data_IF_279668844433
#
_entry.id   IF_279668844433
#
_cell.length_a   1.000
_cell.length_b   1.000
_cell.length_c   1.000
_cell.angle_alpha   90.00
_cell.angle_beta   90.00
_cell.angle_gamma   90.00
#
_symmetry.space_group_name_H-M   'P 1'
#
loop_
_entity.id
_entity.type
_entity.pdbx_description
1 polymer ?
#
# COMPACT_ATOMS: atom_id res chain seq x y z
N UNK A 1 -24.50 -8.16 -49.01
CA UNK A 1 -23.02 -8.70 -48.36
C UNK A 1 -22.59 -7.53 -47.21
N UNK A 2 -22.86 -5.92 -47.67
CA UNK A 2 -22.48 -4.46 -47.30
C UNK A 2 -22.94 -4.51 -45.69
N UNK A 3 -24.36 -4.87 -45.44
CA UNK A 3 -24.65 -5.06 -44.28
C UNK A 3 -24.17 -6.21 -43.48
N UNK A 4 -23.78 -7.13 -43.54
CA UNK A 4 -23.42 -7.95 -42.66
C UNK A 4 -22.05 -8.02 -42.25
N UNK A 5 -21.24 -7.06 -43.02
CA UNK A 5 -19.83 -6.56 -42.76
C UNK A 5 -20.31 -5.49 -41.82
N UNK A 6 -21.17 -4.79 -41.85
CA UNK A 6 -21.06 -3.86 -40.63
C UNK A 6 -22.05 -3.98 -39.60
N UNK A 7 -22.64 -5.04 -39.57
CA UNK A 7 -23.48 -5.91 -38.61
C UNK A 7 -22.18 -6.62 -37.91
N UNK A 8 -21.26 -7.54 -38.61
CA UNK A 8 -19.88 -8.10 -37.83
C UNK A 8 -19.07 -6.56 -37.53
N UNK A 9 -18.92 -5.75 -38.09
CA UNK A 9 -17.99 -4.66 -37.08
C UNK A 9 -18.18 -4.15 -35.63
N UNK A 10 -19.72 -3.99 -35.90
CA UNK A 10 -20.49 -3.42 -35.08
C UNK A 10 -20.51 -4.31 -33.65
N UNK A 11 -21.07 -5.51 -33.89
CA UNK A 11 -20.94 -6.81 -32.68
C UNK A 11 -19.18 -6.80 -32.47
N UNK A 12 -18.13 -6.46 -33.21
CA UNK A 12 -16.83 -6.70 -32.80
C UNK A 12 -16.72 -5.06 -31.38
N UNK A 13 -17.17 -3.98 -32.06
CA UNK A 13 -16.87 -2.57 -31.43
C UNK A 13 -17.63 -3.15 -29.77
N UNK A 14 -19.36 -3.67 -30.01
CA UNK A 14 -19.70 -3.78 -29.12
C UNK A 14 -19.53 -4.93 -28.31
N UNK A 15 -18.79 -5.76 -28.47
CA UNK A 15 -17.78 -6.71 -27.70
C UNK A 15 -16.72 -6.52 -26.82
N UNK A 16 -16.18 -4.94 -27.75
CA UNK A 16 -14.96 -4.13 -27.03
C UNK A 16 -15.45 -3.91 -25.84
N UNK A 17 -16.70 -3.26 -25.96
CA UNK A 17 -17.45 -2.28 -25.15
C UNK A 17 -17.98 -2.64 -23.48
N UNK A 18 -18.13 -4.07 -23.58
CA UNK A 18 -18.18 -4.61 -22.43
C UNK A 18 -17.46 -4.98 -21.64
N UNK A 19 -16.40 -3.69 -20.97
CA UNK A 19 -15.49 -3.55 -20.22
C UNK A 19 -16.09 -4.23 -18.45
N UNK A 20 -15.13 -4.91 -17.40
CA UNK A 20 -15.58 -5.65 -16.65
C UNK A 20 -16.01 -4.50 -15.70
N UNK A 21 -16.94 -4.64 -14.77
CA UNK A 21 -17.74 -3.35 -13.74
C UNK A 21 -16.56 -2.83 -12.86
N UNK A 22 -16.13 -1.87 -12.90
CA UNK A 22 -15.25 -0.87 -11.91
C UNK A 22 -15.99 -1.30 -10.55
N UNK A 23 -15.58 -2.13 -9.52
CA UNK A 23 -15.13 -2.66 -8.35
C UNK A 23 -14.90 -1.99 -7.55
N UNK A 24 -15.23 -1.35 -6.30
CA UNK A 24 -14.13 -1.30 -5.19
C UNK A 24 -13.60 0.40 -5.34
N UNK A 25 -13.61 1.07 -4.09
CA UNK A 25 -13.48 2.20 -3.81
C UNK A 25 -12.13 1.66 -3.02
N UNK A 26 -11.19 2.51 -3.70
CA UNK A 26 -9.75 1.88 -2.80
C UNK A 26 -10.12 2.03 -1.07
N UNK A 27 -10.32 1.31 -0.23
CA UNK A 27 -9.90 0.88 0.91
C UNK A 27 -8.57 1.85 1.45
N UNK A 28 -8.78 3.15 2.54
CA UNK A 28 -7.18 3.60 2.83
C UNK A 28 -6.16 2.58 3.22
N UNK A 29 -5.54 2.81 2.17
CA UNK A 29 -4.07 1.77 2.53
C UNK A 29 -3.03 2.25 3.54
N UNK A 30 -2.58 1.68 4.31
CA UNK A 30 -1.69 2.41 5.29
C UNK A 30 -0.18 2.58 5.05
N UNK A 31 -0.07 1.89 3.61
CA UNK A 31 0.95 1.78 2.44
C UNK A 31 1.02 2.45 1.44
N UNK A 32 1.30 3.53 0.52
CA UNK A 32 1.06 3.13 -1.10
C UNK A 32 2.45 4.02 -1.92
N UNK A 33 2.75 3.40 -2.79
CA UNK A 33 3.92 3.67 -3.67
C UNK A 33 2.91 4.25 -5.07
N UNK A 34 3.65 5.27 -5.99
CA UNK A 34 3.05 5.46 -6.89
C UNK A 34 4.20 5.41 -7.80
N UNK A 35 4.54 4.86 -8.81
CA UNK A 35 5.83 5.41 -9.64
C UNK A 35 5.21 6.48 -10.48
N UNK A 36 6.69 7.65 -10.56
CA UNK A 36 6.05 8.69 -11.66
C UNK A 36 7.70 8.23 -12.39
N UNK A 37 8.09 8.77 -13.58
CA UNK A 37 8.74 9.16 -14.78
C UNK A 37 9.80 9.74 -13.60
N UNK A 38 11.10 8.29 -13.38
CA UNK A 38 12.48 8.99 -12.84
C UNK A 38 12.41 8.95 -10.94
N UNK A 39 11.26 9.23 -10.56
CA UNK A 39 10.62 9.09 -8.93
C UNK A 39 9.93 7.87 -8.64
N UNK A 40 10.11 7.19 -7.34
CA UNK A 40 8.66 6.39 -6.80
C UNK A 40 8.21 7.24 -5.81
N UNK A 41 6.91 7.92 -5.48
CA UNK A 41 6.50 8.66 -4.53
C UNK A 41 5.97 7.57 -3.34
N UNK A 42 6.63 7.61 -2.24
CA UNK A 42 5.69 6.55 -0.93
C UNK A 42 5.29 7.65 -0.19
N UNK A 43 4.37 6.99 0.29
CA UNK A 43 3.53 7.64 1.26
C UNK A 43 2.64 6.10 2.47
N UNK A 44 2.96 6.62 4.10
CA UNK A 44 2.64 5.84 4.77
C UNK A 44 2.08 6.35 5.87
N UNK A 45 1.06 5.60 6.05
CA UNK A 45 0.00 5.91 7.46
C UNK A 45 -0.36 5.15 8.39
N UNK A 46 -0.49 5.50 9.77
CA UNK A 46 -0.69 4.59 11.05
C UNK A 46 -1.03 5.01 12.08
N UNK A 47 -2.04 4.16 12.33
CA UNK A 47 -2.79 4.57 13.31
C UNK A 47 -2.42 3.48 14.73
N UNK A 48 -1.85 4.15 15.72
CA UNK A 48 -1.61 3.53 17.17
C UNK A 48 -2.34 3.94 17.87
N UNK A 49 -3.57 2.55 18.20
CA UNK A 49 -4.56 2.45 19.23
C UNK A 49 -3.75 2.34 20.53
N UNK A 50 -4.58 3.03 21.74
CA UNK A 50 -3.78 2.54 22.93
C UNK A 50 -4.81 2.48 24.30
N UNK A 51 -5.34 1.70 24.73
CA UNK A 51 -6.03 1.87 25.98
C UNK A 51 -5.56 0.93 27.01
N UNK A 52 -4.13 0.82 26.92
CA UNK A 52 -3.43 0.22 28.32
C UNK A 52 -3.64 1.32 29.75
N UNK A 53 -3.62 2.32 29.29
CA UNK A 53 -3.91 2.87 30.64
C UNK A 53 -5.57 2.50 31.45
N UNK A 54 -6.10 2.15 30.93
CA UNK A 54 -6.91 1.13 31.87
C UNK A 54 -7.07 0.20 32.57
N UNK A 55 -5.99 -0.59 32.31
CA UNK A 55 -5.19 -1.50 33.41
C UNK A 55 -3.41 -0.97 33.83
N UNK A 56 -2.58 -0.16 33.60
CA UNK A 56 -1.77 0.21 34.05
C UNK A 56 -2.39 1.66 34.23
N UNK A 57 -2.29 2.26 35.44
CA UNK A 57 -2.34 3.75 35.28
C UNK A 57 -1.73 4.15 35.08
N UNK A 58 -0.16 4.10 34.85
CA UNK A 58 1.14 4.81 35.48
C UNK A 58 1.59 4.66 33.71
N UNK A 59 0.71 4.13 32.51
CA UNK A 59 1.21 4.69 31.36
C UNK A 59 0.57 5.55 30.92
N UNK A 60 1.47 6.50 29.98
CA UNK A 60 1.10 7.46 29.43
C UNK A 60 1.81 7.59 27.63
N UNK A 61 1.20 7.84 27.03
CA UNK A 61 1.41 7.97 25.28
C UNK A 61 1.42 9.68 25.32
N UNK A 62 2.91 10.42 25.59
CA UNK A 62 3.07 11.29 25.20
C UNK A 62 1.85 12.38 23.83
N UNK A 63 1.36 13.49 24.58
CA UNK A 63 0.90 14.18 23.34
C UNK A 63 1.59 14.50 22.65
N UNK A 64 1.64 14.97 21.26
CA UNK A 64 2.88 15.27 20.42
C UNK A 64 1.51 15.95 18.96
N UNK A 65 2.18 16.86 18.45
CA UNK A 65 1.99 17.67 17.38
C UNK A 65 3.08 17.98 16.74
N UNK A 66 3.27 17.27 15.93
CA UNK A 66 4.85 17.94 15.12
C UNK A 66 4.79 17.12 13.72
N UNK A 67 6.30 17.97 12.94
CA UNK A 67 6.52 17.84 11.12
C UNK A 67 7.89 17.58 11.35
N UNK A 68 8.68 16.57 10.95
CA UNK A 68 9.72 16.68 10.23
C UNK A 68 10.19 17.11 8.57
N UNK A 69 10.46 18.29 8.37
CA UNK A 69 10.57 18.25 7.14
C UNK A 69 11.90 19.45 6.99
N UNK A 70 12.66 19.03 5.44
CA UNK A 70 13.83 19.57 5.40
C UNK A 70 15.33 19.42 6.07
N UNK A 71 15.78 20.42 6.67
CA UNK A 71 16.87 20.23 7.70
C UNK A 71 16.68 19.17 8.72
N UNK A 72 15.27 19.59 9.42
CA UNK A 72 14.87 19.21 10.67
C UNK A 72 14.85 17.59 10.88
N UNK A 73 14.31 16.64 9.53
CA UNK A 73 14.32 15.66 9.05
C UNK A 73 15.59 14.57 8.74
N UNK A 74 17.18 15.51 8.87
CA UNK A 74 17.98 15.15 8.36
C UNK A 74 18.23 13.91 9.43
N UNK A 75 18.27 13.70 10.05
CA UNK A 75 18.89 12.58 11.67
C UNK A 75 18.05 11.26 10.78
N UNK A 76 16.29 11.54 10.77
CA UNK A 76 15.48 10.28 10.21
C UNK A 76 15.65 10.13 9.01
N UNK A 77 15.87 11.00 7.89
CA UNK A 77 16.27 11.06 6.48
C UNK A 77 17.50 10.14 6.05
N UNK A 78 18.84 10.20 7.17
CA UNK A 78 19.81 9.11 7.50
C UNK A 78 19.41 7.58 7.73
N UNK A 79 18.37 7.68 8.78
CA UNK A 79 18.24 6.54 9.48
C UNK A 79 17.28 5.85 8.14
N UNK A 80 16.40 6.10 7.34
CA UNK A 80 15.68 5.50 6.39
C UNK A 80 16.93 5.52 5.31
N UNK A 81 17.21 6.42 4.47
CA UNK A 81 18.02 5.69 3.82
C UNK A 81 19.01 4.67 4.04
N UNK A 82 19.88 4.75 5.25
CA UNK A 82 20.67 3.13 6.01
C UNK A 82 19.66 2.24 5.71
N UNK A 83 18.31 2.33 6.45
CA UNK A 83 17.94 0.85 6.31
C UNK A 83 16.66 0.58 4.71
N UNK A 84 16.79 1.50 3.91
CA UNK A 84 16.29 1.39 2.17
C UNK A 84 17.52 0.62 1.41
N UNK A 85 18.97 1.36 1.90
CA UNK A 85 20.02 0.63 1.10
C UNK A 85 20.29 -0.55 1.64
N UNK A 86 19.77 -0.94 2.85
CA UNK A 86 20.61 -2.10 2.69
C UNK A 86 19.65 -3.14 2.03
N UNK A 87 18.44 -3.43 1.46
CA UNK A 87 17.79 -3.74 0.06
C UNK A 87 18.06 -3.33 -1.11
N UNK A 88 17.90 -1.90 -1.33
CA UNK A 88 18.31 -1.10 -2.25
C UNK A 88 19.92 -0.19 -3.12
N UNK A 89 20.52 -0.98 -2.70
CA UNK A 89 21.91 -0.23 -2.25
C UNK A 89 22.00 1.09 -3.07
N UNK A 90 21.67 1.34 -4.79
CA UNK A 90 21.05 2.28 -5.07
C UNK A 90 20.03 2.77 -5.14
N UNK A 91 19.11 3.23 -4.25
CA UNK A 91 17.97 4.07 -4.04
C UNK A 91 18.90 5.04 -3.34
N UNK A 92 18.08 6.33 -3.71
CA UNK A 92 18.23 7.57 -2.75
C UNK A 92 17.22 7.80 -2.30
N UNK A 93 16.76 8.31 -1.21
CA UNK A 93 15.73 8.67 -0.27
C UNK A 93 15.72 10.50 -0.98
N UNK A 94 14.97 11.21 -1.08
CA UNK A 94 14.27 12.61 -1.35
C UNK A 94 12.98 13.18 -0.49
N UNK A 95 12.83 14.31 -0.25
CA UNK A 95 11.97 15.32 0.59
C UNK A 95 10.66 14.57 1.61
N UNK A 96 12.06 13.90 2.56
CA UNK A 96 11.09 12.98 3.41
C UNK A 96 10.52 14.29 4.52
N UNK A 97 9.27 13.66 4.66
CA UNK A 97 8.13 14.18 5.48
C UNK A 97 7.72 13.28 6.55
N UNK A 98 7.95 13.55 7.51
CA UNK A 98 7.22 12.80 9.00
C UNK A 98 6.78 13.77 9.61
N UNK A 99 5.22 13.30 10.09
CA UNK A 99 4.01 14.11 10.49
C UNK A 99 3.64 12.84 11.94
N UNK A 100 3.29 13.41 12.93
CA UNK A 100 2.65 12.66 14.04
C UNK A 100 2.21 13.66 14.44
N UNK A 101 0.75 12.93 15.12
CA UNK A 101 -0.68 13.79 16.03
C UNK A 101 -1.02 12.63 16.70
N UNK A 102 -1.06 12.97 18.17
CA UNK A 102 -1.57 12.11 18.99
C UNK A 102 -2.92 13.04 19.72
N UNK A 103 -4.10 12.34 19.65
CA UNK A 103 -5.41 13.22 20.26
C UNK A 103 -5.24 13.03 21.77
N UNK A 104 -5.79 13.78 23.04
CA UNK A 104 -5.81 13.55 23.86
C UNK A 104 -6.18 12.33 24.61
N UNK A 105 -6.57 11.84 25.61
CA UNK A 105 -7.12 10.77 26.42
C UNK A 105 -8.26 10.75 26.25
N UNK A 106 -8.92 9.90 26.15
CA UNK A 106 -10.58 10.16 26.16
C UNK A 106 -11.26 9.79 26.95
N UNK A 107 -11.72 9.79 28.58
CA UNK A 107 -12.02 9.21 29.40
C UNK A 107 -13.24 8.17 28.84
N UNK A 108 -14.21 9.05 27.96
CA UNK A 108 -15.48 8.60 27.52
C UNK A 108 -14.89 7.20 27.09
N UNK A 109 -14.43 6.98 26.09
CA UNK A 109 -13.58 5.86 25.04
C UNK A 109 -12.39 4.95 25.83
N UNK A 110 -11.98 5.20 26.94
CA UNK A 110 -11.16 5.07 27.64
C UNK A 110 -9.57 4.67 26.59
N UNK A 111 -9.55 5.61 25.44
CA UNK A 111 -8.78 5.59 24.74
C UNK A 111 -7.78 7.12 24.01
N UNK A 112 -6.31 6.69 23.50
CA UNK A 112 -5.67 7.55 22.40
C UNK A 112 -5.27 6.86 21.66
N UNK A 113 -5.41 8.01 20.75
CA UNK A 113 -4.92 7.66 19.06
C UNK A 113 -3.29 8.54 19.00
N UNK A 114 -2.42 7.62 18.49
CA UNK A 114 -0.98 8.44 18.01
C UNK A 114 -1.26 8.20 16.24
N UNK A 115 -1.39 8.78 15.34
CA UNK A 115 -1.43 8.54 13.97
C UNK A 115 -0.06 9.78 13.25
N UNK A 116 1.00 8.41 12.64
CA UNK A 116 2.16 8.64 12.18
C UNK A 116 2.22 8.44 10.68
N UNK A 117 2.16 9.72 10.00
CA UNK A 117 2.52 9.72 8.76
C UNK A 117 3.66 10.10 8.34
N UNK A 118 4.15 9.30 6.81
CA UNK A 118 5.42 9.10 6.43
C UNK A 118 5.38 9.07 4.95
N UNK A 119 6.17 10.38 4.39
CA UNK A 119 5.96 10.36 2.69
C UNK A 119 7.25 10.95 2.44
N UNK A 120 7.66 9.87 1.28
CA UNK A 120 9.24 10.34 0.48
C UNK A 120 9.37 9.83 -0.59
N UNK A 121 10.21 10.58 -1.32
CA UNK A 121 9.95 10.12 -2.91
C UNK A 121 11.62 8.54 -2.87
N UNK A 122 11.79 7.92 -3.87
CA UNK A 122 12.77 7.47 -3.88
C UNK A 122 13.31 7.27 -5.28
N UNK A 123 14.39 7.81 -5.37
CA UNK A 123 15.04 7.87 -7.03
C UNK A 123 15.57 6.53 -6.64
N UNK A 124 15.82 5.63 -7.88
CA UNK A 124 16.37 4.39 -7.98
C UNK A 124 17.58 4.86 -9.43
N UNK A 125 18.75 4.47 -9.46
CA UNK A 125 19.36 4.30 -10.83
C UNK A 125 18.68 3.21 -11.56
N UNK A 126 17.48 4.00 -12.82
CA UNK A 126 17.21 3.49 -13.57
C UNK A 126 17.45 3.19 -14.64
N UNK A 127 17.81 1.28 -14.81
CA UNK A 127 18.39 0.78 -16.00
C UNK A 127 17.24 0.96 -17.03
N UNK A 128 17.21 1.80 -17.91
CA UNK A 128 16.90 1.81 -19.12
C UNK A 128 17.06 0.80 -20.29
N UNK A 129 16.27 -0.14 -20.81
CA UNK A 129 16.35 -1.08 -21.82
C UNK A 129 15.52 -0.73 -22.68
N UNK A 130 15.60 -1.50 -23.96
CA UNK A 130 14.50 -1.32 -25.01
C UNK A 130 13.10 -1.44 -24.71
N UNK A 131 13.25 -2.17 -23.71
CA UNK A 131 11.24 -2.86 -23.31
C UNK A 131 10.46 -1.81 -21.93
N UNK A 132 11.90 -0.95 -21.17
CA UNK A 132 11.21 0.31 -20.68
C UNK A 132 12.09 0.61 -19.04
N UNK A 133 11.65 1.18 -18.46
CA UNK A 133 12.25 1.80 -17.61
C UNK A 133 12.09 0.59 -16.14
N UNK A 134 13.53 0.07 -15.77
CA UNK A 134 13.03 -1.45 -14.67
C UNK A 134 13.58 -0.43 -13.28
N UNK A 135 12.86 -0.83 -12.53
CA UNK A 135 12.76 -0.57 -10.74
C UNK A 135 12.70 -1.88 -10.44
N UNK A 136 13.34 -1.53 -9.25
CA UNK A 136 13.97 -2.80 -7.93
C UNK A 136 12.57 -2.52 -6.53
N UNK A 137 11.35 -2.67 -6.38
CA UNK A 137 10.85 -2.79 -5.24
C UNK A 137 10.96 -3.33 -4.14
N UNK A 138 12.27 -4.30 -4.07
CA UNK A 138 12.42 -5.04 -2.86
C UNK A 138 12.77 -4.00 -1.92
N UNK A 139 13.14 -2.94 -2.01
CA UNK A 139 12.93 -1.67 -1.13
C UNK A 139 12.18 -1.63 -0.06
N UNK A 140 10.96 -1.63 -0.27
CA UNK A 140 9.88 -1.56 0.13
C UNK A 140 9.57 -2.33 1.45
N UNK A 141 10.39 -3.65 1.79
CA UNK A 141 10.86 -4.24 3.06
C UNK A 141 11.61 -4.12 3.47
N UNK A 142 11.94 -2.87 4.69
CA UNK A 142 13.30 -2.20 5.31
C UNK A 142 12.77 -2.08 6.43
N UNK A 143 13.77 -2.32 7.58
CA UNK A 143 13.19 -1.95 8.87
C UNK A 143 14.03 -1.02 9.40
N UNK A 144 13.85 -0.16 10.57
CA UNK A 144 14.26 1.34 10.56
C UNK A 144 14.74 0.94 12.07
N UNK A 145 16.05 0.67 12.14
CA UNK A 145 16.88 0.01 13.71
C UNK A 145 16.80 1.19 14.63
N UNK A 146 17.20 2.39 14.12
CA UNK A 146 17.51 3.69 14.76
C UNK A 146 16.58 4.28 15.15
N UNK A 147 16.59 4.91 16.29
CA UNK A 147 15.41 5.65 17.18
C UNK A 147 14.91 6.72 16.27
N UNK A 148 13.62 7.23 16.23
CA UNK A 148 13.37 8.11 15.35
C UNK A 148 12.91 9.51 16.12
N UNK A 149 13.27 10.28 16.83
CA UNK A 149 12.54 11.59 17.39
C UNK A 149 11.66 12.58 16.88
N UNK A 150 10.87 12.87 17.68
CA UNK A 150 9.97 14.22 17.20
C UNK A 150 9.48 14.61 18.25
N UNK A 151 9.84 15.68 18.66
CA UNK A 151 9.69 16.92 19.77
C UNK A 151 9.36 16.13 21.04
N UNK A 152 10.80 15.55 21.30
CA UNK A 152 11.53 14.32 22.68
C UNK A 152 10.46 13.22 22.64
N UNK A 153 9.34 12.84 21.28
CA UNK A 153 8.66 11.70 21.24
C UNK A 153 9.98 10.85 20.47
N UNK A 154 9.85 9.69 21.20
CA UNK A 154 10.45 8.24 19.98
C UNK A 154 9.06 7.67 19.24
N UNK A 155 9.40 7.66 17.84
CA UNK A 155 8.35 7.63 17.39
C UNK A 155 8.56 5.78 16.15
N UNK A 156 9.59 5.22 16.10
CA UNK A 156 10.11 4.25 16.00
C UNK A 156 10.18 3.15 16.85
N UNK A 157 11.22 3.18 18.14
CA UNK A 157 11.26 1.93 19.31
C UNK A 157 10.30 2.08 20.10
N UNK A 158 8.94 2.15 19.91
CA UNK A 158 7.63 2.19 20.90
C UNK A 158 7.95 0.90 21.88
N UNK A 159 8.17 -0.47 21.75
CA UNK A 159 8.40 -1.21 22.21
C UNK A 159 9.41 -1.19 23.67
N UNK A 160 10.77 -0.82 23.69
CA UNK A 160 11.55 -0.20 24.55
C UNK A 160 11.19 1.17 25.33
N UNK A 161 10.67 2.10 24.32
CA UNK A 161 10.08 3.22 25.07
C UNK A 161 9.20 3.60 25.90
N UNK A 162 8.04 2.82 25.86
CA UNK A 162 6.86 2.58 26.34
C UNK A 162 5.93 1.66 26.68
N UNK A 163 6.49 0.45 25.73
CA UNK A 163 5.73 -0.71 26.54
C UNK A 163 6.64 -1.41 27.69
N UNK A 164 7.97 -1.69 27.49
CA UNK A 164 8.73 -1.97 28.46
C UNK A 164 8.56 -1.98 30.19
N UNK A 165 8.44 -0.32 29.90
CA UNK A 165 7.96 -0.16 31.59
C UNK A 165 7.09 -0.52 32.11
N UNK A 166 5.57 -0.97 30.89
CA UNK A 166 3.97 -1.46 30.85
C UNK A 166 4.21 -2.54 30.95
N UNK A 167 5.42 -3.30 30.77
CA UNK A 167 5.16 -5.02 30.56
C UNK A 167 6.04 -5.31 31.95
N UNK A 168 7.33 -4.34 32.87
CA UNK A 168 7.39 -4.79 34.05
C UNK A 168 6.32 -4.97 35.06
N UNK A 169 5.96 -3.49 34.84
CA UNK A 169 4.14 -3.88 35.97
C UNK A 169 3.60 -4.99 35.83
N UNK A 170 3.32 -5.08 34.52
CA UNK A 170 2.11 -6.18 34.30
C UNK A 170 2.68 -7.85 34.50
N UNK A 171 3.71 -7.83 34.87
CA UNK A 171 4.77 -9.04 35.37
C UNK A 171 4.72 -9.31 37.41
N UNK A 172 3.93 -8.28 37.42
CA UNK A 172 3.19 -8.13 38.91
C UNK A 172 1.92 -8.51 39.20
N UNK A 173 1.03 -8.75 37.93
CA UNK A 173 -0.07 -9.41 38.08
C UNK A 173 -0.17 -10.65 38.15
N UNK A 174 -0.97 -10.85 39.09
CA UNK A 174 -1.54 -12.67 39.22
C UNK A 174 -2.67 -13.04 39.08
N UNK A 175 -2.93 -14.08 38.42
CA UNK A 175 -4.36 -14.63 38.31
C UNK A 175 -4.70 -15.19 39.41
N UNK A 176 -6.15 -15.07 39.24
CA UNK A 176 -6.81 -15.18 40.83
C UNK A 176 -7.83 -16.30 40.12
N UNK A 177 -8.79 -16.58 41.06
CA UNK A 177 -10.13 -17.72 40.63
C UNK A 177 -11.04 -16.81 39.70
N UNK A 178 -11.31 -15.56 40.15
CA UNK A 178 -12.01 -14.67 39.51
C UNK A 178 -11.53 -13.64 37.75
N UNK A 179 -10.28 -13.99 38.56
CA UNK A 179 -9.83 -13.35 37.20
C UNK A 179 -8.45 -13.95 36.40
N UNK A 180 -8.19 -13.61 35.06
CA UNK A 180 -7.07 -14.29 34.28
C UNK A 180 -6.62 -13.44 32.89
N UNK A 181 -5.82 -13.21 33.24
CA UNK A 181 -4.88 -12.47 32.48
C UNK A 181 -3.96 -13.41 31.21
N UNK A 182 -4.50 -13.03 30.10
CA UNK A 182 -3.72 -13.72 29.13
C UNK A 182 -2.86 -12.42 28.34
N UNK A 183 -2.01 -12.82 27.67
CA UNK A 183 -0.31 -11.28 26.66
C UNK A 183 -0.50 -11.89 25.86
N UNK A 184 -0.62 -11.20 24.69
CA UNK A 184 -0.56 -11.06 22.89
C UNK A 184 0.61 -10.01 23.08
N UNK A 185 1.82 -10.53 21.81
CA UNK A 185 2.34 -9.68 21.88
C UNK A 185 2.68 -9.80 19.92
N UNK A 186 2.62 -8.62 19.08
CA UNK A 186 2.19 -9.18 17.65
C UNK A 186 1.02 -10.53 17.31
N UNK A 187 0.04 -10.68 17.70
CA UNK A 187 -1.01 -11.27 17.85
C UNK A 187 -0.37 -12.56 18.39
N UNK A 188 0.69 -12.80 19.24
CA UNK A 188 1.23 -14.49 19.38
C UNK A 188 1.00 -14.40 20.76
N UNK A 189 0.18 -15.46 21.61
CA UNK A 189 -0.01 -15.40 22.85
C UNK A 189 1.77 -15.84 23.68
N UNK A 190 2.02 -14.70 24.19
CA UNK A 190 3.44 -14.96 25.29
C UNK A 190 3.29 -15.10 26.78
N UNK A 191 3.99 -16.09 27.38
CA UNK A 191 4.19 -16.15 28.99
C UNK A 191 4.95 -14.96 29.63
N UNK A 192 4.48 -14.64 30.96
CA UNK A 192 4.02 -13.74 31.41
C UNK A 192 6.04 -13.49 31.90
N UNK A 193 6.46 -14.55 32.04
CA UNK A 193 8.20 -14.84 32.56
C UNK A 193 8.98 -13.88 31.11
N UNK A 194 8.47 -14.10 29.94
CA UNK A 194 9.04 -13.47 28.39
C UNK A 194 8.20 -12.11 27.89
N UNK A 195 7.15 -11.37 28.45
CA UNK A 195 6.49 -10.44 27.80
C UNK A 195 7.54 -9.22 27.78
N UNK A 196 8.30 -8.89 28.81
CA UNK A 196 9.78 -7.46 28.54
C UNK A 196 10.41 -7.81 27.40
N UNK A 197 11.23 -9.12 27.40
CA UNK A 197 11.92 -9.50 26.28
C UNK A 197 10.64 -9.60 24.85
N UNK A 198 9.73 -10.09 25.30
CA UNK A 198 8.58 -9.97 23.65
C UNK A 198 8.58 -8.19 23.13
N UNK A 199 8.60 -7.40 24.16
CA UNK A 199 7.79 -6.30 23.91
C UNK A 199 8.80 -5.32 23.58
N UNK A 200 9.98 -4.97 23.91
CA UNK A 200 11.04 -4.45 23.55
C UNK A 200 11.50 -4.60 22.01
N UNK A 201 11.18 -5.43 21.37
CA UNK A 201 11.72 -5.17 20.12
C UNK A 201 10.51 -4.70 18.97
N UNK A 202 9.28 -3.91 19.64
CA UNK A 202 8.70 -3.54 18.97
C UNK A 202 8.63 -2.26 18.26
N UNK A 203 9.09 -2.19 17.02
CA UNK A 203 9.00 -1.07 16.19
C UNK A 203 8.03 -0.56 15.36
N UNK A 204 7.78 0.38 14.78
CA UNK A 204 6.63 0.97 14.30
C UNK A 204 7.18 1.03 12.88
N UNK A 205 8.33 1.49 12.45
CA UNK A 205 8.92 1.64 11.08
C UNK A 205 9.66 -0.16 10.62
N UNK A 206 8.91 -1.15 11.16
CA UNK A 206 9.12 -2.45 10.61
C UNK A 206 8.18 -3.02 9.53
N UNK A 207 8.80 -2.99 8.37
CA UNK A 207 8.10 -3.31 6.89
C UNK A 207 8.17 -4.71 6.34
N UNK A 208 8.67 -5.53 7.01
CA UNK A 208 9.20 -6.76 6.69
C UNK A 208 7.98 -7.67 6.47
N UNK A 209 6.79 -7.18 6.60
CA UNK A 209 5.44 -7.69 6.23
C UNK A 209 5.35 -7.36 4.67
N UNK A 210 6.08 -6.38 3.87
CA UNK A 210 6.10 -6.66 2.88
C UNK A 210 6.98 -7.00 1.83
N UNK A 211 7.68 -7.97 2.55
CA UNK A 211 8.62 -8.73 2.07
C UNK A 211 7.89 -9.65 0.67
N UNK A 212 6.76 -10.13 0.29
CA UNK A 212 5.53 -10.83 -0.24
C UNK A 212 6.30 -10.25 -1.53
N UNK A 213 6.94 -10.94 -2.42
CA UNK A 213 7.41 -10.55 -3.77
C UNK A 213 6.21 -9.77 -4.47
N UNK A 214 6.29 -8.64 -5.29
CA UNK A 214 5.12 -8.35 -5.86
C UNK A 214 4.21 -8.42 -7.05
N UNK A 215 4.67 -9.68 -7.75
CA UNK A 215 4.00 -10.54 -8.38
C UNK A 215 3.05 -11.16 -7.73
N UNK A 216 2.96 -11.55 -6.63
CA UNK A 216 1.95 -12.10 -5.62
C UNK A 216 1.32 -11.56 -5.30
N UNK A 217 1.12 -10.03 -5.19
CA UNK A 217 0.03 -9.10 -5.10
C UNK A 217 -0.86 -9.16 -5.63
N UNK A 218 -2.50 -9.01 -5.64
CA UNK A 218 -3.20 -8.86 -6.52
C UNK A 218 -3.54 -7.53 -7.46
N UNK A 219 -3.24 -7.77 -8.75
CA UNK A 219 -3.20 -7.09 -9.30
C UNK A 219 -4.80 -6.15 -9.96
N UNK A 220 -4.91 -4.81 -9.53
CA UNK A 220 -5.81 -4.71 -10.67
C UNK A 220 -5.85 -3.54 -11.59
N UNK A 221 -6.46 -3.59 -12.88
CA UNK A 221 -6.27 -2.63 -13.81
C UNK A 221 -7.38 -1.98 -14.01
N UNK A 222 -6.74 -0.32 -14.08
CA UNK A 222 -7.78 0.93 -14.88
C UNK A 222 -7.53 1.24 -15.79
N UNK A 223 -8.40 0.50 -16.68
CA UNK A 223 -7.91 1.54 -18.07
C UNK A 223 -8.31 3.02 -18.51
N UNK A 224 -9.21 3.34 -17.28
CA UNK A 224 -9.77 4.99 -17.62
C UNK A 224 -8.97 5.92 -17.37
N UNK A 225 -8.03 5.29 -15.84
CA UNK A 225 -6.64 6.31 -15.82
C UNK A 225 -5.35 6.02 -16.39
N UNK A 226 -5.28 5.05 -16.94
CA UNK A 226 -4.23 4.22 -17.57
C UNK A 226 -3.21 3.35 -16.59
N UNK A 227 -3.40 2.95 -15.57
CA UNK A 227 -2.58 2.71 -14.42
C UNK A 227 -3.25 1.02 -14.03
N UNK A 228 -2.10 0.31 -13.65
CA UNK A 228 -2.30 -0.94 -12.91
C UNK A 228 -1.90 -1.17 -11.21
N UNK A 229 -3.00 -1.29 -10.30
CA UNK A 229 -2.80 -1.25 -8.70
C UNK A 229 -2.85 -2.75 -8.12
N UNK A 230 -1.40 -2.97 -7.55
CA UNK A 230 -1.19 -4.03 -7.14
C UNK A 230 -1.32 -3.91 -5.16
N UNK A 231 -1.85 -5.24 -5.43
CA UNK A 231 -3.05 -4.82 -3.67
C UNK A 231 -2.54 -6.21 -2.98
N UNK A 232 -1.53 -5.77 -1.44
CA UNK A 232 -1.46 -6.69 -0.78
C UNK A 232 -2.65 -6.74 1.01
N UNK A 233 -3.53 -7.15 0.57
CA UNK A 233 -4.70 -7.40 1.75
C UNK A 233 -4.29 -7.85 3.42
N UNK A 234 -4.58 -7.54 3.94
CA UNK A 234 -4.20 -8.21 5.43
C UNK A 234 -2.61 -8.13 5.87
N UNK A 235 -2.20 -7.41 6.45
CA UNK A 235 -0.80 -7.07 7.33
C UNK A 235 -1.23 -7.42 9.18
N UNK A 236 -0.02 -7.70 9.34
CA UNK A 236 -0.09 -8.44 10.76
C UNK A 236 -0.60 -7.09 11.97
N UNK A 237 -1.38 -7.54 12.70
CA UNK A 237 -1.40 -6.36 13.90
C UNK A 237 -0.07 -6.49 14.61
N UNK A 238 0.87 -5.55 15.24
CA UNK A 238 1.56 -5.21 15.67
C UNK A 238 1.39 -4.56 17.58
N UNK A 239 2.02 -4.70 18.34
CA UNK A 239 2.03 -4.21 19.52
C UNK A 239 1.84 -5.51 21.15
N UNK A 240 1.16 -4.52 22.00
CA UNK A 240 0.94 -5.69 23.04
C UNK A 240 -0.50 -5.21 23.20
N UNK A 241 -1.14 -6.89 23.49
CA UNK A 241 -2.60 -6.87 24.36
C UNK A 241 -2.90 -7.65 25.02
N UNK A 242 -3.98 -7.28 26.27
CA UNK A 242 -3.60 -7.97 27.69
C UNK A 242 -4.77 -8.19 27.58
N UNK A 243 -5.32 -9.42 27.48
CA UNK A 243 -6.71 -9.84 27.88
C UNK A 243 -7.29 -10.06 29.11
N UNK A 244 -8.10 -9.39 29.60
CA UNK A 244 -8.93 -9.41 30.73
C UNK A 244 -9.73 -10.31 31.10
N UNK A 245 -10.02 -11.95 31.22
CA UNK A 245 -10.81 -12.82 31.26
C UNK A 245 -11.55 -12.40 32.77
N UNK A 246 -12.98 -11.91 33.20
CA UNK A 246 -13.61 -12.04 34.24
C UNK A 246 -14.39 -13.47 34.50
N UNK A 247 -13.77 -14.67 35.40
CA UNK A 247 -14.14 -15.69 35.43
C UNK A 247 -15.65 -15.53 36.05
N UNK A 248 -16.80 -15.42 36.42
CA UNK A 248 -18.14 -15.11 36.44
C UNK A 248 -19.01 -16.15 35.99
N UNK A 249 -20.74 -16.54 36.04
CA UNK A 249 -21.49 -17.71 35.57
C UNK A 249 -21.71 -16.99 34.31
N UNK A 250 -21.01 -16.27 33.81
CA UNK A 250 -20.99 -14.91 32.08
C UNK A 250 -19.70 -14.95 32.36
N UNK A 251 -18.84 -15.45 31.35
CA UNK A 251 -17.41 -14.49 30.94
C UNK A 251 -17.20 -13.69 30.54
N UNK A 252 -16.48 -12.73 31.30
CA UNK A 252 -16.53 -11.22 30.28
C UNK A 252 -15.17 -11.30 29.77
N UNK A 253 -14.61 -10.97 28.58
CA UNK A 253 -13.54 -10.16 28.09
C UNK A 253 -13.22 -9.05 27.92
N UNK A 254 -12.45 -8.41 28.71
CA UNK A 254 -11.61 -7.05 28.42
C UNK A 254 -10.54 -6.88 27.87
N UNK A 255 -10.01 -6.28 26.63
CA UNK A 255 -9.00 -6.18 26.26
C UNK A 255 -8.55 -4.93 26.26
N UNK A 256 -7.13 -4.90 26.61
CA UNK A 256 -6.74 -3.90 26.90
C UNK A 256 -5.12 -3.74 25.97
N UNK A 257 -5.05 -2.63 25.07
CA UNK A 257 -3.99 -2.65 23.73
C UNK A 257 -3.02 -1.49 23.69
N UNK A 258 -1.93 -1.71 22.83
CA UNK A 258 -1.31 -0.53 22.59
C UNK A 258 -1.20 -1.44 21.23
N UNK A 259 -1.29 -0.87 20.23
CA UNK A 259 -1.37 -1.35 18.78
C UNK A 259 -1.87 -1.11 17.67
N UNK A 260 -1.04 -1.19 16.17
CA UNK A 260 -1.24 -0.90 15.23
C UNK A 260 -1.31 -1.80 14.34
N UNK A 261 -1.89 -1.74 13.35
CA UNK A 261 -2.23 -2.53 11.69
C UNK A 261 -2.10 -1.69 10.65
N UNK A 262 -1.85 -2.36 9.39
CA UNK A 262 -1.61 -1.80 7.95
C UNK A 262 -3.03 -2.24 7.77
N UNK A 263 -3.41 -0.98 6.92
CA UNK A 263 -4.36 -1.12 6.41
C UNK A 263 -4.40 -1.67 5.46
N UNK A 264 -3.39 -2.92 4.54
CA UNK A 264 -3.38 -3.58 3.28
C UNK A 264 -2.35 -2.28 2.84
N UNK A 265 -1.66 -3.07 1.58
CA UNK A 265 -0.27 -2.13 0.74
C UNK A 265 -1.07 -2.28 -0.86
N UNK A 266 -0.60 -0.72 -1.36
CA UNK A 266 -0.92 -0.54 -2.58
C UNK A 266 0.37 0.14 -3.38
N UNK A 267 0.60 -1.03 -4.41
CA UNK A 267 1.54 -0.30 -5.62
C UNK A 267 1.17 -0.08 -6.57
N UNK A 268 1.05 1.59 -7.48
CA UNK A 268 0.47 1.86 -8.41
C UNK A 268 1.70 2.05 -9.33
N UNK A 269 1.17 1.47 -10.75
CA UNK A 269 2.62 1.70 -12.12
C UNK A 269 1.43 1.92 -13.14
N UNK A 270 2.15 2.33 -14.37
CA UNK A 270 1.27 2.52 -15.70
C UNK A 270 0.84 1.03 -15.80
N UNK A 271 -0.67 1.48 -16.70
CA UNK A 271 -1.45 0.16 -17.13
C UNK A 271 0.07 -0.63 -17.52
N UNK A 272 1.08 -0.80 -18.43
CA UNK A 272 1.64 -1.71 -19.61
C UNK A 272 3.06 -1.92 -18.49
N UNK A 273 2.84 -1.72 -17.00
CA UNK A 273 3.95 -2.47 -16.29
C UNK A 273 3.79 -3.75 -16.40
N UNK A 274 5.02 -4.43 -15.97
CA UNK A 274 4.98 -5.84 -16.09
C UNK A 274 6.10 -5.80 -14.66
N UNK A 275 5.94 -7.32 -13.60
CA UNK A 275 5.99 -7.46 -12.64
C UNK A 275 6.88 -9.09 -12.85
N UNK A 276 7.92 -8.99 -12.28
CA UNK A 276 8.54 -10.49 -12.42
C UNK A 276 9.66 -10.10 -10.79
N UNK A 277 8.73 -11.15 -10.22
CA UNK A 277 8.99 -11.05 -8.45
C UNK A 277 9.03 -9.64 -7.75
N UNK A 278 9.82 -8.68 -7.54
CA UNK A 278 10.08 -7.96 -7.08
C UNK A 278 10.43 -6.67 -8.18
N UNK A 279 11.15 -6.99 -9.03
CA UNK A 279 10.94 -6.18 -10.47
C UNK A 279 10.31 -6.16 -11.26
N UNK A 280 10.23 -4.27 -11.53
CA UNK A 280 8.56 -3.65 -12.07
C UNK A 280 9.31 -3.09 -13.57
N UNK A 281 9.17 -3.53 -14.39
CA UNK A 281 9.51 -3.09 -15.82
C UNK A 281 8.14 -2.05 -16.36
N UNK A 282 8.70 -0.83 -16.03
CA UNK A 282 7.37 0.53 -16.41
C UNK A 282 7.79 0.95 -17.86
N UNK A 283 6.77 1.14 -18.60
CA UNK A 283 6.62 1.73 -19.93
C UNK A 283 5.99 3.34 -19.97
N UNK A 284 6.38 4.52 -19.72
CA UNK A 284 5.93 5.89 -19.42
C UNK A 284 5.59 5.83 -20.88
N UNK A 285 4.87 6.59 -21.25
CA UNK A 285 4.55 7.73 -22.39
C UNK A 285 3.59 6.81 -23.38
N UNK A 286 3.39 5.72 -22.96
CA UNK A 286 2.50 4.78 -24.44
C UNK A 286 0.71 5.83 -23.90
N UNK A 287 0.60 6.78 -24.64
CA UNK A 287 -0.92 6.75 -24.92
C UNK A 287 -1.66 5.74 -25.63
N UNK A 288 -2.46 5.07 -25.02
CA UNK A 288 -3.91 4.86 -25.75
C UNK A 288 -4.44 5.37 -26.84
N UNK A 289 -4.16 6.89 -26.91
CA UNK A 289 -5.14 7.54 -27.85
C UNK A 289 -3.62 7.34 -29.01
N UNK A 290 -2.31 7.21 -29.05
CA UNK A 290 -1.59 6.51 -30.28
C UNK A 290 -1.88 5.09 -30.94
N UNK A 291 -2.30 4.43 -30.23
CA UNK A 291 -3.10 2.82 -31.05
C UNK A 291 -4.27 3.26 -31.30
N UNK A 292 -5.46 3.65 -30.13
CA UNK A 292 -6.44 4.34 -30.74
C UNK A 292 -6.27 4.95 -32.19
N UNK A 293 -5.74 5.91 -32.17
CA UNK A 293 -5.60 6.69 -33.70
C UNK A 293 -4.84 6.49 -34.62
N UNK A 294 -4.21 5.14 -34.09
CA UNK A 294 -3.35 4.09 -35.77
C UNK A 294 -4.77 3.19 -35.89
N UNK A 295 -5.56 2.89 -34.69
CA UNK A 295 -6.85 1.89 -34.99
C UNK A 295 -7.85 2.79 -35.91
N UNK A 296 -7.93 3.82 -35.45
CA UNK A 296 -8.94 4.65 -36.22
C UNK A 296 -8.62 4.95 -37.74
N UNK A 297 -7.45 4.81 -37.87
CA UNK A 297 -6.66 5.63 -38.98
C UNK A 297 -6.67 3.89 -39.92
N UNK A 298 -6.24 3.16 -39.47
CA UNK A 298 -6.26 1.61 -40.53
C UNK A 298 -7.66 1.45 -40.85
N UNK A 299 -9.01 1.43 -39.92
CA UNK A 299 -10.00 1.18 -40.14
C UNK A 299 -10.91 2.01 -41.24
N UNK A 300 -10.35 3.67 -40.94
CA UNK A 300 -10.70 4.35 -42.32
C UNK A 300 -9.59 3.99 -43.40
N UNK A 301 -8.74 3.69 -43.73
CA UNK A 301 -7.86 3.29 -44.84
C UNK A 301 -8.40 2.42 -45.46
N UNK A 302 -9.16 1.19 -44.77
CA UNK A 302 -9.80 -0.23 -45.17
C UNK A 302 -11.27 0.27 -45.89
N UNK A 303 -11.87 0.86 -45.09
CA UNK A 303 -13.08 1.73 -45.67
C UNK A 303 -13.22 2.03 -46.85
N UNK A 304 -12.01 3.14 -46.81
CA UNK A 304 -11.56 4.04 -48.06
C UNK A 304 -11.42 2.94 -49.26
N UNK A 305 -10.65 1.65 -49.06
CA UNK A 305 -9.63 1.10 -49.77
C UNK A 305 -10.92 -0.01 -50.43
N UNK A 306 -11.89 0.05 -49.96
CA UNK A 306 -13.16 -0.87 -49.96
C UNK A 306 -13.94 -0.45 -50.67
N UNK A 307 -14.38 0.75 -50.62
CA UNK A 307 -15.34 1.53 -51.57
C UNK A 307 -15.03 1.91 -52.62
N UNK A 308 -13.16 1.81 -53.08
CA UNK A 308 -13.12 2.26 -54.31
C UNK A 308 -12.82 0.75 -55.01
N UNK A 309 -12.45 0.04 -54.00
CA UNK A 309 -12.52 -1.76 -54.60
C UNK A 309 -13.66 -1.73 -55.28
N UNK A 310 -14.97 -1.52 -54.60
CA UNK A 310 -16.42 -1.91 -55.08
C UNK A 310 -16.75 -1.00 -56.06
N UNK A 311 -16.54 0.34 -56.55
CA UNK A 311 -16.81 1.29 -57.39
C UNK A 311 -15.90 0.95 -58.51
N UNK A 312 -14.44 0.10 -58.57
CA UNK A 312 -13.87 -0.28 -59.54
C UNK A 312 -14.43 -1.38 -59.83
N UNK A 313 -15.19 -2.64 -59.17
CA UNK A 313 -15.18 -3.80 -60.10
C UNK A 313 -16.67 -3.45 -60.21
N UNK A 314 -17.91 -3.08 -59.71
CA UNK A 314 -18.92 -2.60 -60.49
C UNK A 314 -18.85 -2.19 -61.55
N UNK A 315 -18.12 -1.12 -62.00
CA UNK A 315 -18.27 -0.48 -62.93
C UNK A 315 -17.20 -1.15 -64.66
N UNK A 316 -16.83 -2.14 -63.73
CA UNK A 316 -16.44 -3.09 -64.84
C UNK A 316 -17.32 -4.63 -65.28
N UNK A 317 -18.55 -4.17 -64.52
CA UNK A 317 -19.60 -5.20 -65.22
C UNK A 317 -20.43 -4.80 -66.19
N UNK A 318 -20.59 -4.87 -67.21
CA UNK A 318 -20.95 -4.32 -67.96
C UNK A 318 -22.32 -4.38 -68.02
N UNK A 319 -23.42 -4.09 -67.81
CA UNK A 319 -24.71 -3.82 -67.54
C UNK A 319 -25.50 -4.58 -68.94
N UNK A 320 -26.22 -5.70 -67.93
CA UNK A 320 -27.21 -6.58 -69.38
C UNK A 320 -27.98 -5.20 -69.49
N UNK A 321 -28.15 -4.90 -70.91
CA UNK A 321 -29.29 -4.13 -71.51
C UNK A 321 -30.64 -5.01 -71.66
N UNK A 322 -31.64 -5.03 -70.56
CA UNK A 322 -32.76 -5.71 -70.99
C UNK A 322 -33.66 -4.78 -71.23
N UNK A 323 -34.30 -4.57 -73.35
CA UNK A 323 -34.57 -4.45 -73.99
C UNK A 323 -36.33 -4.51 -73.79
N UNK A 324 -36.63 -3.66 -73.42
CA UNK A 324 -38.40 -3.48 -73.78
C UNK A 324 -39.21 -4.54 -73.22
#
# INVERSE_FOLDING_TARGET
>A
MRAVLLVASLLLLLAASTGPEVRAALQPSGFSVNIQPGTSQVSFTLSIFQNLTGIVRSFVLPQVHGVLVGYNSTTAAAALQSAVKVKSPSADLKNLRVEAFSTPWSNTTQSQWLNVSLSFGIEEGALSNSQGVQFDAAWRSFEVQSGISLAGLELNNIGSAYLLPTAEVLTGFSNSKTVTYTYHVNGLGVPLSSLPERVAPISVLNFSSLAVPLSEWTPTYNYTSNTVTFSLRSLPTYGLEVLQTVVEAQPEQIAYKLSYSFHGAIFTAPLRSTVNGDRIVVVFGDSQETMMALLIVSTSILAVGTTFYERRVLSRIPGKRTKR
#
